data_IF_241509871908
#
_entry.id   IF_241509871908
#
_cell.length_a   1.000
_cell.length_b   1.000
_cell.length_c   1.000
_cell.angle_alpha   90.00
_cell.angle_beta   90.00
_cell.angle_gamma   90.00
#
_symmetry.space_group_name_H-M   'P 1'
#
loop_
_entity.id
_entity.type
_entity.pdbx_description
1 polymer ?
#
# COMPACT_ATOMS: atom_id res chain seq x y z
N UNK A 1 14.90 5.80 -4.21
CA UNK A 1 14.13 6.72 -4.13
C UNK A 1 12.56 6.72 -3.28
N UNK A 2 12.12 8.03 -3.45
CA UNK A 2 10.96 8.61 -2.83
C UNK A 2 9.78 8.15 -3.88
N UNK A 3 8.92 7.32 -3.15
CA UNK A 3 7.53 7.22 -3.80
C UNK A 3 6.13 7.46 -2.93
N UNK A 4 5.32 7.97 -3.84
CA UNK A 4 4.41 8.49 -2.51
C UNK A 4 2.98 8.60 -3.38
N UNK A 5 2.45 7.63 -2.93
CA UNK A 5 1.05 7.05 -3.14
C UNK A 5 0.03 8.02 -2.69
N UNK A 6 -1.30 8.37 -3.25
CA UNK A 6 -2.60 8.63 -2.89
C UNK A 6 -3.86 8.07 -3.18
N UNK A 7 -4.67 7.83 -2.33
CA UNK A 7 -6.11 6.86 -3.01
C UNK A 7 -7.17 7.42 -1.93
N UNK A 8 -8.34 7.35 -2.29
CA UNK A 8 -9.55 7.40 -1.61
C UNK A 8 -10.07 6.40 -1.30
N UNK A 9 -10.22 5.99 -0.20
CA UNK A 9 -11.09 4.44 0.56
C UNK A 9 -11.92 4.76 1.29
N UNK A 10 -13.31 4.47 1.68
CA UNK A 10 -13.90 4.31 2.43
C UNK A 10 -13.56 3.51 4.31
N UNK A 11 -12.66 3.09 3.86
CA UNK A 11 -12.02 1.83 5.12
C UNK A 11 -10.46 0.90 4.47
N UNK A 12 -9.17 1.28 5.41
CA UNK A 12 -8.31 0.60 4.99
C UNK A 12 -7.65 -0.02 4.98
N UNK A 13 -8.52 -0.77 6.48
CA UNK A 13 -8.52 -2.10 6.75
C UNK A 13 -9.28 -3.49 6.03
N UNK A 14 -10.29 -2.74 5.65
CA UNK A 14 -11.25 -3.76 5.23
C UNK A 14 -10.81 -3.89 3.17
N UNK A 15 -10.34 -2.67 3.03
CA UNK A 15 -9.69 -2.84 1.50
C UNK A 15 -8.05 -3.81 1.52
N UNK A 16 -7.15 -4.00 2.61
CA UNK A 16 -6.43 -4.34 2.68
C UNK A 16 -6.87 -5.87 2.91
N UNK A 17 -7.53 -5.59 3.57
CA UNK A 17 -7.86 -7.54 4.04
C UNK A 17 -8.96 -7.93 2.75
N UNK A 18 -9.64 -7.13 2.14
CA UNK A 18 -10.12 -7.52 0.87
C UNK A 18 -9.18 -8.54 -0.41
N UNK A 19 -7.99 -7.24 -0.68
CA UNK A 19 -7.03 -7.43 -1.57
C UNK A 19 -6.16 -9.01 -1.12
N UNK A 20 -6.10 -9.06 0.07
CA UNK A 20 -4.90 -10.09 0.72
C UNK A 20 -5.90 -11.37 0.27
N UNK A 21 -7.47 -11.74 0.01
CA UNK A 21 -7.86 -12.47 -0.29
C UNK A 21 -7.72 -13.30 -1.66
N UNK A 22 -7.18 -12.32 -2.28
CA UNK A 22 -7.17 -12.54 -4.37
C UNK A 22 -5.64 -13.01 -4.34
N UNK A 23 -5.57 -14.20 -5.50
CA UNK A 23 -4.20 -14.46 -5.83
C UNK A 23 -3.62 -13.35 -6.20
N UNK A 24 -4.14 -12.76 -7.32
CA UNK A 24 -3.48 -11.72 -8.02
C UNK A 24 -2.75 -10.86 -7.25
N UNK A 25 -3.26 -10.42 -5.89
CA UNK A 25 -2.70 -9.43 -5.08
C UNK A 25 -1.19 -9.98 -4.46
N UNK A 26 -0.74 -11.27 -4.03
CA UNK A 26 -0.23 -11.97 -3.73
C UNK A 26 1.20 -11.99 -5.11
N UNK A 27 0.68 -12.12 -6.48
CA UNK A 27 1.36 -12.18 -7.49
C UNK A 27 1.98 -10.57 -7.63
N UNK A 28 1.23 -10.07 -7.44
CA UNK A 28 1.76 -8.47 -7.67
C UNK A 28 2.82 -7.72 -6.71
N UNK A 29 2.41 -8.53 -5.24
CA UNK A 29 3.00 -8.05 -4.04
C UNK A 29 4.77 -8.34 -4.88
N UNK A 30 4.39 -9.51 -4.79
CA UNK A 30 5.86 -10.77 -5.94
C UNK A 30 7.05 -9.86 -6.16
N UNK A 31 6.01 -9.89 -7.52
CA UNK A 31 6.46 -8.96 -8.57
C UNK A 31 6.90 -7.50 -8.15
N UNK A 32 6.30 -7.00 -7.82
CA UNK A 32 6.57 -5.00 -7.19
C UNK A 32 7.47 -5.09 -6.20
N UNK A 33 8.37 -6.32 -5.26
CA UNK A 33 8.88 -6.31 -4.48
C UNK A 33 10.91 -5.93 -4.32
N UNK A 34 10.74 -6.13 -5.63
CA UNK A 34 12.40 -5.93 -6.31
C UNK A 34 13.03 -4.33 -6.22
N UNK A 35 11.31 -3.83 -6.66
CA UNK A 35 11.76 -2.25 -6.65
C UNK A 35 10.87 -1.77 -5.06
N UNK A 36 11.14 -2.03 -4.40
CA UNK A 36 10.88 -1.26 -2.88
C UNK A 36 12.02 -1.34 -2.11
N UNK A 37 12.28 -0.65 -1.24
CA UNK A 37 13.47 -0.71 -0.53
C UNK A 37 12.70 -0.46 0.92
N UNK A 38 13.90 -0.91 2.01
CA UNK A 38 13.31 -0.81 3.23
C UNK A 38 11.51 -1.06 4.08
N UNK A 39 11.32 -2.20 3.36
CA UNK A 39 9.57 -3.14 3.90
C UNK A 39 10.55 -4.18 5.11
N UNK A 40 11.33 -4.31 5.42
CA UNK A 40 11.56 -5.17 6.54
C UNK A 40 10.88 -6.56 5.99
N UNK A 41 10.98 -6.92 4.85
CA UNK A 41 10.12 -8.31 4.37
C UNK A 41 8.68 -7.98 4.43
N UNK A 42 7.78 -7.09 4.92
CA UNK A 42 6.72 -6.53 4.69
C UNK A 42 6.67 -6.54 3.19
N UNK A 43 4.71 -6.72 2.40
CA UNK A 43 4.40 -6.10 1.57
C UNK A 43 4.29 -4.63 1.59
N UNK A 44 4.39 -4.14 0.28
CA UNK A 44 4.32 -2.98 -0.19
C UNK A 44 3.30 -2.00 -0.07
N UNK A 45 2.06 -2.98 -0.15
CA UNK A 45 0.46 -3.01 0.20
C UNK A 45 -0.02 -2.59 2.04
N UNK A 46 1.35 -3.28 3.02
CA UNK A 46 1.35 -3.19 4.20
C UNK A 46 2.34 -1.89 4.89
N UNK A 47 3.27 -2.31 4.19
CA UNK A 47 4.63 -1.54 5.16
C UNK A 47 5.17 0.06 4.60
N UNK A 48 4.02 0.74 3.98
CA UNK A 48 3.60 2.21 3.32
C UNK A 48 3.72 2.99 4.80
N UNK A 49 4.13 4.41 4.76
CA UNK A 49 4.11 5.07 6.07
C UNK A 49 2.48 5.94 5.59
N UNK A 50 1.81 5.88 6.36
CA UNK A 50 0.40 6.86 6.57
C UNK A 50 1.13 8.51 6.84
N UNK A 51 0.66 9.06 5.50
CA UNK A 51 1.50 10.42 6.03
C UNK A 51 0.03 11.53 6.37
N UNK A 52 -0.22 12.67 7.50
CA UNK A 52 -1.32 13.07 7.88
C UNK A 52 -1.40 13.96 6.81
N UNK A 53 -2.93 14.47 6.24
CA UNK A 53 -3.25 14.99 5.71
C UNK A 53 -3.86 16.21 6.61
N UNK A 54 -3.14 17.23 6.36
CA UNK A 54 -3.25 18.35 7.28
C UNK A 54 -4.02 19.72 6.60
N UNK A 55 -4.41 19.53 5.24
CA UNK A 55 -5.36 20.41 4.28
C UNK A 55 -5.65 19.60 3.30
N UNK A 56 -6.85 20.19 3.18
CA UNK A 56 -7.86 19.62 1.76
C UNK A 56 -8.80 20.94 1.51
N UNK A 57 -8.80 20.92 -0.16
CA UNK A 57 -9.46 22.42 -0.24
C UNK A 57 -10.51 21.49 -1.52
N UNK A 58 -11.51 21.74 -1.84
CA UNK A 58 -12.80 21.37 -2.74
C UNK A 58 -13.31 21.58 -3.78
#
# INVERSE_FOLDING_TARGET
>A
GALFGYFETPNLEAALSGMGKTEINEKWQKDMAPFFENLDGVNADQGFIKLEQVFFLQ
#
